data_IF_586789245835
#
_entry.id   IF_586789245835
#
_cell.length_a   1.000
_cell.length_b   1.000
_cell.length_c   1.000
_cell.angle_alpha   90.00
_cell.angle_beta   90.00
_cell.angle_gamma   90.00
#
_symmetry.space_group_name_H-M   'P 1'
#
loop_
_entity.id
_entity.type
_entity.pdbx_description
1 polymer ?
#
# COMPACT_ATOMS: atom_id res chain seq x y z
N UNK A 1 -20.25 -0.97 41.27
CA UNK A 1 -19.25 -2.30 40.75
C UNK A 1 -19.12 -2.13 39.23
N UNK A 2 -18.21 -1.97 38.41
CA UNK A 2 -18.23 -2.97 37.20
C UNK A 2 -18.64 -4.35 36.79
N UNK A 3 -19.43 -4.58 35.86
CA UNK A 3 -19.61 -5.89 35.21
C UNK A 3 -18.74 -6.17 34.25
N UNK A 4 -18.26 -7.37 34.17
CA UNK A 4 -17.33 -7.61 32.64
C UNK A 4 -18.10 -9.12 32.06
N UNK A 5 -18.64 -8.20 30.81
CA UNK A 5 -19.69 -9.70 30.23
C UNK A 5 -18.56 -9.95 28.77
N UNK A 6 -18.77 -11.89 28.76
CA UNK A 6 -18.19 -12.35 27.67
C UNK A 6 -19.47 -12.84 27.32
N UNK A 7 -18.71 -12.91 25.50
CA UNK A 7 -20.00 -13.69 24.91
C UNK A 7 -19.57 -14.26 23.84
N UNK A 8 -20.48 -15.14 23.66
CA UNK A 8 -19.73 -16.50 22.67
C UNK A 8 -20.10 -15.70 20.80
N UNK A 9 -18.91 -16.07 20.55
CA UNK A 9 -18.69 -15.47 19.45
C UNK A 9 -19.11 -16.62 17.73
N UNK A 10 -19.53 -17.60 18.50
CA UNK A 10 -19.88 -18.82 18.07
C UNK A 10 -20.99 -18.87 16.67
N UNK A 11 -22.16 -17.56 17.01
CA UNK A 11 -22.85 -17.81 15.65
C UNK A 11 -24.25 -18.52 16.34
N UNK A 12 -23.71 -19.32 17.56
CA UNK A 12 -25.01 -20.04 18.08
C UNK A 12 -25.56 -19.66 19.70
N UNK A 13 -25.98 -19.13 19.96
CA UNK A 13 -27.01 -18.81 21.63
C UNK A 13 -27.30 -19.82 22.12
N UNK A 14 -26.82 -20.97 22.56
CA UNK A 14 -27.37 -22.32 23.19
C UNK A 14 -28.01 -21.97 24.28
N UNK A 15 -29.31 -22.21 25.50
CA UNK A 15 -29.31 -22.40 26.41
C UNK A 15 -28.52 -21.97 27.56
N UNK A 16 -27.59 -22.91 27.52
CA UNK A 16 -26.16 -22.79 28.50
C UNK A 16 -24.94 -23.27 27.43
N UNK A 17 -23.91 -22.97 27.95
CA UNK A 17 -22.66 -23.45 27.56
C UNK A 17 -21.43 -23.58 28.57
N UNK A 18 -20.85 -24.10 28.66
CA UNK A 18 -19.82 -24.92 29.73
C UNK A 18 -18.58 -24.50 28.94
N UNK A 19 -17.22 -23.81 29.61
CA UNK A 19 -15.94 -23.42 29.36
C UNK A 19 -15.35 -24.85 30.00
N UNK A 20 -14.52 -25.47 29.49
CA UNK A 20 -14.14 -26.58 29.47
C UNK A 20 -12.76 -26.04 30.58
N UNK A 21 -12.77 -26.45 31.79
CA UNK A 21 -11.61 -25.78 32.36
C UNK A 21 -10.76 -26.79 32.95
N UNK A 22 -10.91 -28.40 32.31
CA UNK A 22 -10.26 -29.14 32.84
C UNK A 22 -8.33 -29.21 32.20
N UNK A 23 -6.99 -29.19 32.39
CA UNK A 23 -6.00 -30.01 31.85
C UNK A 23 -5.52 -28.45 30.63
N UNK A 24 -6.01 -27.01 30.91
CA UNK A 24 -6.13 -26.22 29.74
C UNK A 24 -4.87 -25.76 30.27
N UNK A 25 -3.94 -25.66 28.97
CA UNK A 25 -2.77 -24.44 29.11
C UNK A 25 -2.71 -23.24 28.66
N UNK A 26 -2.47 -22.20 29.66
CA UNK A 26 -2.34 -20.67 28.71
C UNK A 26 -0.63 -20.39 28.96
N UNK A 27 -0.05 -19.27 28.01
CA UNK A 27 1.30 -18.39 28.17
C UNK A 27 1.55 -18.00 29.31
N UNK A 28 2.11 -17.96 30.12
CA UNK A 28 2.78 -17.47 31.56
C UNK A 28 4.10 -16.42 30.88
N UNK A 29 3.94 -15.34 30.81
CA UNK A 29 5.10 -14.33 30.94
C UNK A 29 6.17 -15.12 31.39
N UNK A 30 7.31 -15.17 30.48
CA UNK A 30 8.63 -15.38 31.01
C UNK A 30 8.86 -16.81 31.03
N UNK A 31 8.05 -17.52 31.10
CA UNK A 31 8.11 -19.26 31.82
C UNK A 31 7.45 -20.36 30.48
N UNK A 32 6.67 -19.84 29.53
CA UNK A 32 6.10 -20.76 28.43
C UNK A 32 4.71 -20.92 28.71
N UNK A 33 3.90 -21.79 27.90
CA UNK A 33 3.09 -22.97 28.37
C UNK A 33 2.59 -23.34 29.35
N UNK A 34 1.90 -22.69 30.64
CA UNK A 34 2.08 -23.80 32.13
C UNK A 34 0.34 -23.88 32.16
N UNK A 35 0.00 -25.08 33.07
CA UNK A 35 -1.91 -25.24 33.18
C UNK A 35 -2.18 -24.07 34.28
N UNK A 36 -3.25 -24.09 33.61
CA UNK A 36 -4.54 -22.75 34.66
C UNK A 36 -5.66 -23.56 34.89
N UNK A 37 -5.94 -23.11 36.13
CA UNK A 37 -7.30 -23.38 36.61
C UNK A 37 -7.92 -22.27 37.35
N UNK A 38 -9.24 -21.99 37.51
CA UNK A 38 -10.01 -21.03 38.44
C UNK A 38 -9.53 -21.35 39.97
N UNK A 39 -9.12 -20.45 40.63
CA UNK A 39 -9.11 -20.29 42.21
C UNK A 39 -9.41 -19.62 42.54
N UNK A 40 -10.97 -19.75 43.32
CA UNK A 40 -11.24 -18.15 43.43
C UNK A 40 -10.61 -17.55 44.69
N UNK A 41 -10.21 -16.17 45.16
CA UNK A 41 -9.59 -15.58 45.99
C UNK A 41 -8.16 -15.55 45.43
N UNK A 42 -7.58 -16.48 44.73
CA UNK A 42 -6.50 -16.44 44.46
C UNK A 42 -5.62 -15.26 43.24
N UNK A 43 -4.47 -14.81 43.45
CA UNK A 43 -3.92 -13.59 42.46
C UNK A 43 -3.28 -14.47 41.52
N UNK A 44 -3.21 -15.85 41.59
CA UNK A 44 -2.78 -16.70 40.39
C UNK A 44 -3.65 -17.80 39.30
N UNK A 45 -3.47 -17.85 38.56
CA UNK A 45 -4.46 -18.67 37.54
C UNK A 45 -3.57 -20.32 37.39
N UNK A 46 -2.27 -20.12 37.31
CA UNK A 46 -1.29 -20.88 37.23
C UNK A 46 -1.09 -22.11 38.22
N UNK A 47 -1.74 -22.86 37.89
CA UNK A 47 -1.50 -24.63 38.70
C UNK A 47 0.00 -24.20 39.59
N UNK A 48 1.13 -24.42 38.85
CA UNK A 48 2.14 -24.08 39.35
C UNK A 48 2.74 -23.02 41.16
N UNK A 49 1.95 -21.61 40.48
CA UNK A 49 1.95 -20.93 41.55
C UNK A 49 1.28 -21.10 42.68
N UNK A 50 0.09 -21.50 42.38
CA UNK A 50 -1.31 -21.61 43.73
C UNK A 50 -0.66 -23.31 44.74
N UNK A 51 -0.60 -24.11 43.48
CA UNK A 51 -0.09 -25.52 44.67
C UNK A 51 1.47 -25.08 45.25
N UNK A 52 2.25 -24.55 44.73
CA UNK A 52 3.14 -24.36 45.14
C UNK A 52 3.39 -23.46 46.48
N UNK A 53 2.29 -22.80 46.59
CA UNK A 53 1.83 -21.70 47.61
C UNK A 53 1.39 -22.58 48.82
N UNK A 54 0.19 -23.40 48.82
CA UNK A 54 -0.79 -23.92 49.52
C UNK A 54 -1.25 -25.28 48.37
N UNK A 55 -0.99 -26.25 49.13
CA UNK A 55 -1.67 -27.79 47.94
C UNK A 55 -3.08 -28.34 48.57
N UNK A 56 -3.34 -27.58 49.28
CA UNK A 56 -4.61 -27.87 49.77
C UNK A 56 -5.96 -27.09 49.15
N UNK A 57 -5.48 -26.33 48.15
CA UNK A 57 -6.84 -25.12 47.55
C UNK A 57 -7.23 -26.13 46.24
N UNK A 58 -8.22 -26.40 45.73
CA UNK A 58 -8.46 -27.03 45.23
C UNK A 58 -9.34 -26.01 43.89
N UNK A 59 -8.96 -26.22 42.59
CA UNK A 59 -10.10 -25.48 41.34
C UNK A 59 -11.30 -25.52 41.27
N UNK A 60 -12.01 -24.45 41.46
CA UNK A 60 -13.08 -24.43 41.28
C UNK A 60 -13.76 -24.24 39.80
N UNK A 61 -15.32 -24.83 39.55
CA UNK A 61 -15.87 -24.72 38.59
C UNK A 61 -16.30 -23.37 37.68
N UNK A 62 -15.71 -23.23 36.23
CA UNK A 62 -16.73 -21.71 35.99
C UNK A 62 -17.63 -21.76 35.52
N UNK A 63 -18.13 -20.55 36.19
CA UNK A 63 -19.86 -20.51 35.87
C UNK A 63 -20.14 -20.51 34.51
N UNK A 64 -20.71 -21.05 34.17
CA UNK A 64 -21.29 -21.29 32.57
C UNK A 64 -21.97 -20.22 32.38
N UNK A 65 -21.77 -19.95 30.84
CA UNK A 65 -22.47 -18.91 29.70
C UNK A 65 -23.93 -18.81 29.88
N UNK A 66 -24.68 -18.34 29.92
CA UNK A 66 -26.32 -18.25 30.04
C UNK A 66 -26.96 -17.09 29.09
N UNK A 67 -27.86 -17.94 28.51
CA UNK A 67 -28.79 -16.91 27.74
C UNK A 67 -29.43 -15.95 28.03
N UNK A 68 -28.75 -14.86 27.81
CA UNK A 68 -30.11 -13.27 28.06
C UNK A 68 -30.78 -13.58 26.94
N UNK A 69 -32.20 -13.04 27.03
CA UNK A 69 -33.17 -13.06 26.32
C UNK A 69 -33.29 -11.78 25.56
N UNK A 70 -32.41 -10.48 26.27
CA UNK A 70 -32.15 -9.15 26.54
C UNK A 70 -31.66 -8.94 25.15
N UNK A 71 -30.67 -9.60 25.06
CA UNK A 71 -29.47 -9.24 24.31
C UNK A 71 -29.34 -10.79 23.13
N UNK A 72 -30.06 -11.26 23.17
CA UNK A 72 -30.52 -12.49 22.45
C UNK A 72 -28.63 -12.89 22.23
N UNK A 73 -27.86 -13.26 23.27
CA UNK A 73 -26.76 -13.76 23.15
C UNK A 73 -26.80 -14.62 24.46
N UNK A 74 -25.50 -15.55 24.22
CA UNK A 74 -25.13 -16.67 25.55
C UNK A 74 -23.82 -15.60 26.47
N UNK A 75 -23.91 -15.35 27.18
CA UNK A 75 -23.21 -14.23 27.66
C UNK A 75 -23.02 -15.20 29.48
N UNK A 76 -21.65 -14.40 30.21
CA UNK A 76 -21.55 -14.76 31.39
C UNK A 76 -20.85 -13.28 32.07
N UNK A 77 -21.40 -13.24 32.75
CA UNK A 77 -21.15 -11.85 33.57
C UNK A 77 -20.16 -11.98 34.75
N UNK A 78 -19.20 -11.46 34.91
CA UNK A 78 -18.01 -11.09 35.63
C UNK A 78 -18.05 -10.39 36.51
N UNK A 79 -17.92 -9.90 37.97
CA UNK A 79 -17.67 -9.01 38.87
C UNK A 79 -16.20 -8.71 38.53
N UNK A 80 -15.64 -7.00 38.41
CA UNK A 80 -14.67 -6.78 38.00
C UNK A 80 -13.31 -7.14 39.57
N UNK A 81 -14.22 -7.66 40.62
CA UNK A 81 -13.81 -7.53 41.67
C UNK A 81 -12.92 -9.26 41.93
N UNK A 82 -13.89 -10.00 40.72
CA UNK A 82 -13.02 -11.61 40.55
C UNK A 82 -11.79 -11.00 39.90
N UNK A 83 -10.69 -10.92 39.83
CA UNK A 83 -9.76 -10.63 39.15
C UNK A 83 -9.12 -12.23 38.50
N UNK A 84 -9.18 -13.17 39.58
CA UNK A 84 -8.50 -14.51 39.47
C UNK A 84 -9.31 -14.65 38.02
N UNK A 85 -11.10 -14.77 38.07
CA UNK A 85 -11.63 -15.47 37.23
C UNK A 85 -11.71 -14.59 35.77
N UNK A 86 -11.37 -13.45 35.96
CA UNK A 86 -11.06 -11.93 34.65
C UNK A 86 -9.68 -13.04 33.87
N UNK A 87 -8.89 -13.24 34.49
CA UNK A 87 -7.34 -13.68 33.92
C UNK A 87 -7.64 -14.81 33.37
N UNK A 88 -8.40 -15.68 34.23
CA UNK A 88 -8.43 -16.80 33.41
C UNK A 88 -9.34 -16.88 32.38
N UNK A 89 -10.42 -16.24 31.94
CA UNK A 89 -11.15 -16.08 31.50
C UNK A 89 -10.70 -15.62 29.91
N UNK A 90 -9.50 -14.46 30.34
CA UNK A 90 -8.56 -13.56 29.09
C UNK A 90 -7.16 -14.45 28.50
N UNK A 91 -6.72 -15.32 29.60
CA UNK A 91 -6.23 -15.92 29.38
C UNK A 91 -6.18 -17.48 28.82
N UNK A 92 -7.18 -17.61 28.58
CA UNK A 92 -7.75 -19.01 27.80
C UNK A 92 -7.84 -19.36 26.03
N UNK A 93 -7.19 -20.40 25.70
CA UNK A 93 -7.18 -20.39 24.86
C UNK A 93 -8.64 -20.68 23.82
N UNK A 94 -9.92 -20.33 23.84
CA UNK A 94 -11.05 -20.14 23.33
C UNK A 94 -11.55 -18.44 23.29
N UNK A 95 -10.38 -17.61 24.33
CA UNK A 95 -10.69 -16.46 24.19
C UNK A 95 -10.19 -15.48 22.56
N UNK A 96 -11.23 -15.12 22.29
CA UNK A 96 -11.44 -14.21 20.88
C UNK A 96 -11.49 -15.41 19.57
N UNK A 97 -11.72 -16.37 20.45
CA UNK A 97 -12.32 -17.70 19.23
C UNK A 97 -13.46 -18.26 19.50
N UNK A 98 -13.73 -18.59 20.79
CA UNK A 98 -15.10 -19.03 21.07
C UNK A 98 -16.25 -17.45 21.47
N UNK A 99 -15.09 -17.22 22.32
CA UNK A 99 -16.37 -16.00 23.12
C UNK A 99 -15.57 -14.56 23.08
N UNK A 100 -15.61 -13.60 23.19
CA UNK A 100 -14.91 -12.17 23.41
C UNK A 100 -15.54 -11.69 24.63
N UNK A 101 -14.86 -10.59 25.31
CA UNK A 101 -15.30 -9.64 26.07
C UNK A 101 -16.17 -8.35 25.10
N UNK A 102 -17.23 -8.18 25.68
CA UNK A 102 -18.34 -7.46 24.72
C UNK A 102 -18.72 -6.19 25.83
N UNK A 103 -18.06 -4.99 25.40
CA UNK A 103 -18.66 -3.73 26.12
C UNK A 103 -19.47 -2.74 24.82
N UNK A 104 -20.58 -1.85 24.98
CA UNK A 104 -20.86 -1.40 24.33
C UNK A 104 -19.84 -0.75 23.51
N UNK A 105 -18.95 -0.21 24.49
CA UNK A 105 -17.88 0.41 23.14
C UNK A 105 -17.31 -0.61 22.26
N UNK A 106 -17.09 -1.69 22.42
CA UNK A 106 -16.57 -2.94 21.49
C UNK A 106 -17.16 -2.91 20.32
N UNK A 107 -18.17 -2.96 20.97
CA UNK A 107 -19.35 -3.54 19.29
C UNK A 107 -19.74 -2.25 18.77
N UNK A 108 -19.69 -0.66 19.21
CA UNK A 108 -19.59 0.01 18.64
C UNK A 108 -18.60 0.48 17.61
N UNK A 109 -17.15 0.28 18.10
CA UNK A 109 -16.08 0.53 17.84
C UNK A 109 -16.29 -0.36 16.33
N UNK A 110 -16.23 -1.92 16.75
CA UNK A 110 -16.79 -3.16 15.18
C UNK A 110 -17.62 -2.39 14.84
N UNK A 111 -18.51 -1.88 14.49
CA UNK A 111 -20.09 -1.29 14.01
C UNK A 111 -19.34 -0.18 13.10
N UNK A 112 -18.88 0.44 13.87
CA UNK A 112 -18.17 2.07 13.31
C UNK A 112 -17.35 1.61 12.34
N UNK A 113 -16.07 0.44 12.09
CA UNK A 113 -14.91 -0.38 11.51
C UNK A 113 -16.08 -0.25 10.00
N UNK A 114 -16.77 -1.13 10.51
CA UNK A 114 -17.92 -1.63 9.10
C UNK A 114 -18.32 -0.32 8.42
N UNK A 115 -18.67 0.87 9.04
CA UNK A 115 -19.20 1.52 8.17
C UNK A 115 -18.06 2.13 7.59
N UNK A 116 -17.11 2.76 8.36
CA UNK A 116 -15.90 3.41 7.78
C UNK A 116 -15.30 2.78 6.79
N UNK A 117 -15.28 1.39 6.94
CA UNK A 117 -15.17 0.73 5.33
C UNK A 117 -15.74 0.63 4.18
N UNK A 118 -17.18 0.74 4.37
CA UNK A 118 -18.17 0.97 3.55
C UNK A 118 -18.19 2.83 3.16
N UNK A 119 -18.29 3.13 3.85
CA UNK A 119 -17.66 4.62 3.47
C UNK A 119 -16.52 4.95 2.10
N UNK A 120 -15.69 4.48 2.83
CA UNK A 120 -14.17 4.46 2.03
C UNK A 120 -14.60 3.73 0.67
N UNK A 121 -15.26 2.20 0.58
CA UNK A 121 -15.84 1.35 -0.80
C UNK A 121 -16.49 2.24 -1.87
N UNK A 122 -17.43 3.43 -1.35
CA UNK A 122 -18.14 4.33 -1.81
C UNK A 122 -17.47 5.17 -2.84
N UNK A 123 -16.31 6.11 -1.80
CA UNK A 123 -15.88 7.04 -1.91
C UNK A 123 -15.24 6.64 -3.15
N UNK A 124 -14.62 5.52 -3.05
CA UNK A 124 -13.56 5.23 -4.50
C UNK A 124 -14.31 4.80 -5.86
N UNK A 125 -15.45 4.47 -5.49
CA UNK A 125 -16.39 4.17 -6.34
C UNK A 125 -17.17 5.69 -7.04
N UNK A 126 -16.76 6.61 -6.16
CA UNK A 126 -17.37 8.10 -6.94
C UNK A 126 -16.74 8.37 -8.54
N UNK A 127 -17.34 8.90 -8.99
CA UNK A 127 -17.01 9.18 -10.48
C UNK A 127 -16.79 10.82 -10.53
N UNK A 128 -15.94 11.11 -11.81
CA UNK A 128 -16.09 12.65 -12.35
C UNK A 128 -16.71 12.36 -13.86
N UNK A 129 -16.70 11.19 -14.41
CA UNK A 129 -17.24 11.04 -15.75
C UNK A 129 -17.98 9.35 -15.84
N UNK A 130 -18.72 9.53 -17.13
CA UNK A 130 -19.50 8.24 -17.62
C UNK A 130 -17.94 7.30 -18.50
N UNK A 131 -17.23 7.58 -18.46
CA UNK A 131 -16.04 6.41 -19.11
C UNK A 131 -15.64 6.40 -17.44
N UNK A 132 -15.14 6.96 -16.50
CA UNK A 132 -14.58 6.59 -15.71
C UNK A 132 -15.58 5.28 -14.88
N UNK A 133 -17.17 5.75 -14.85
CA UNK A 133 -17.72 5.22 -13.86
C UNK A 133 -18.09 3.56 -14.57
N UNK A 134 -18.33 3.51 -16.05
CA UNK A 134 -18.05 2.22 -17.06
C UNK A 134 -16.87 1.52 -16.59
N UNK A 135 -15.49 2.41 -16.82
CA UNK A 135 -13.86 1.76 -16.50
C UNK A 135 -13.98 0.91 -15.53
N UNK A 136 -14.16 1.85 -14.18
CA UNK A 136 -14.37 1.23 -12.59
C UNK A 136 -15.03 -0.26 -12.52
N UNK A 137 -16.17 0.03 -13.05
CA UNK A 137 -17.10 -1.27 -13.29
C UNK A 137 -16.44 -2.32 -14.40
N UNK A 138 -15.23 -2.41 -15.19
CA UNK A 138 -15.08 -3.08 -16.28
C UNK A 138 -14.13 -4.14 -15.18
N UNK A 139 -13.64 -2.81 -14.29
CA UNK A 139 -11.98 -3.52 -13.30
C UNK A 139 -12.82 -4.74 -12.10
N UNK A 140 -13.98 -4.14 -11.66
CA UNK A 140 -14.47 -4.89 -10.73
C UNK A 140 -15.19 -5.81 -10.98
N UNK A 141 -16.29 -5.99 -12.30
CA UNK A 141 -17.03 -6.85 -13.09
C UNK A 141 -16.60 -7.57 -13.81
N UNK A 142 -15.54 -7.41 -15.04
CA UNK A 142 -14.69 -7.57 -15.91
C UNK A 142 -14.86 -7.63 -16.81
N UNK A 143 -14.94 -8.10 -18.13
CA UNK A 143 -15.68 -8.32 -19.29
C UNK A 143 -17.48 -8.14 -19.60
N UNK A 144 -17.99 -8.45 -18.45
CA UNK A 144 -19.62 -8.68 -18.35
C UNK A 144 -19.70 -6.90 -18.16
N UNK A 145 -18.96 -5.91 -17.52
CA UNK A 145 -19.03 -4.77 -17.09
C UNK A 145 -19.28 -3.86 -18.70
N UNK A 146 -18.51 -4.63 -19.91
CA UNK A 146 -18.70 -3.58 -21.10
C UNK A 146 -19.58 -3.08 -21.60
N UNK A 147 -21.14 -4.31 -21.83
CA UNK A 147 -22.23 -4.26 -21.76
C UNK A 147 -23.24 -3.36 -20.35
N UNK A 148 -22.81 -2.88 -19.43
CA UNK A 148 -23.57 -2.16 -18.94
C UNK A 148 -23.87 -0.75 -18.61
N UNK A 149 -24.93 -0.10 -18.85
CA UNK A 149 -25.30 1.30 -19.35
C UNK A 149 -24.63 2.08 -17.97
N UNK A 150 -24.67 2.84 -18.33
CA UNK A 150 -23.67 4.17 -16.93
C UNK A 150 -24.67 3.78 -15.68
N UNK A 151 -25.64 4.29 -15.88
CA UNK A 151 -26.52 4.10 -14.59
C UNK A 151 -26.44 2.75 -14.01
N UNK A 152 -26.79 1.67 -14.43
CA UNK A 152 -26.54 0.39 -14.30
C UNK A 152 -25.17 -0.15 -13.56
N UNK A 153 -24.11 -0.12 -14.01
CA UNK A 153 -22.82 0.25 -13.71
C UNK A 153 -22.69 1.13 -12.40
N UNK A 154 -23.06 2.02 -12.50
CA UNK A 154 -23.08 3.08 -11.20
C UNK A 154 -23.91 2.19 -10.39
N UNK A 155 -25.05 1.89 -10.00
CA UNK A 155 -26.22 1.00 -9.21
C UNK A 155 -25.73 -0.09 -9.12
N UNK A 156 -24.84 -0.76 -9.50
CA UNK A 156 -24.18 -2.18 -9.20
C UNK A 156 -22.56 -2.17 -8.91
N UNK A 157 -22.06 -0.87 -8.87
CA UNK A 157 -20.78 -0.37 -8.09
C UNK A 157 -20.87 -0.22 -6.46
N UNK A 158 -22.26 0.72 -6.56
CA UNK A 158 -22.57 1.20 -4.98
C UNK A 158 -22.94 -0.30 -4.13
N UNK A 159 -23.92 -1.07 -4.70
CA UNK A 159 -24.44 -1.95 -4.56
C UNK A 159 -23.39 -3.10 -3.69
N UNK A 160 -22.66 -3.18 -4.45
CA UNK A 160 -21.23 -4.04 -3.99
C UNK A 160 -20.29 -3.36 -3.03
N UNK A 161 -20.60 -1.68 -3.27
CA UNK A 161 -19.59 -2.02 -2.24
C UNK A 161 -20.14 -1.73 -0.59
N UNK A 162 -21.47 -1.57 -0.82
CA UNK A 162 -22.25 -2.02 0.82
C UNK A 162 -22.27 -3.41 1.57
N UNK A 163 -22.32 -4.35 0.15
CA UNK A 163 -22.25 -5.65 0.57
C UNK A 163 -20.83 -6.34 0.65
N UNK A 164 -19.84 -5.97 -0.44
CA UNK A 164 -18.86 -6.55 -0.33
C UNK A 164 -17.28 -5.30 0.07
N UNK A 165 -17.47 -4.16 0.71
CA UNK A 165 -16.70 -3.10 0.67
C UNK A 165 -15.14 -3.58 1.00
N UNK A 166 -14.61 -4.64 1.28
CA UNK A 166 -12.81 -5.34 1.37
C UNK A 166 -12.63 -5.57 0.27
N UNK A 167 -13.85 -5.99 -1.09
CA UNK A 167 -13.17 -6.54 -2.19
C UNK A 167 -13.35 -5.50 -2.78
N UNK A 168 -14.37 -4.60 -3.11
CA UNK A 168 -14.26 -3.16 -3.85
C UNK A 168 -12.52 -2.43 -3.80
N UNK A 169 -12.55 -1.74 -1.87
CA UNK A 169 -11.20 -1.40 -2.16
C UNK A 169 -10.16 -2.29 -2.41
N UNK A 170 -9.82 -3.83 -2.25
CA UNK A 170 -8.98 -4.73 -2.96
C UNK A 170 -8.67 -3.91 -4.30
N UNK A 171 -9.55 -4.16 -5.03
CA UNK A 171 -9.44 -3.62 -6.45
C UNK A 171 -9.25 -2.67 -7.21
N UNK A 172 -9.99 -1.19 -6.40
CA UNK A 172 -9.95 -0.13 -7.01
C UNK A 172 -8.29 0.87 -6.40
N UNK A 173 -8.28 -0.12 -5.02
CA UNK A 173 -6.57 0.52 -4.47
C UNK A 173 -5.55 -0.29 -4.43
N UNK A 174 -5.88 -1.86 -5.05
CA UNK A 174 -4.10 -2.32 -5.94
C UNK A 174 -3.24 -1.68 -6.81
N UNK A 175 -2.20 -2.24 -6.25
CA UNK A 175 -1.19 -1.61 -6.95
C UNK A 175 -1.43 -1.81 -8.41
N UNK A 176 -1.91 -3.29 -9.14
CA UNK A 176 -2.32 -2.88 -10.33
C UNK A 176 -3.31 -2.26 -11.08
N UNK A 177 -4.12 -1.75 -9.91
CA UNK A 177 -5.72 -0.83 -10.57
C UNK A 177 -5.66 0.33 -11.54
N UNK A 178 -4.27 0.79 -11.67
CA UNK A 178 -4.03 2.06 -12.89
C UNK A 178 -3.81 1.37 -14.40
N UNK A 179 -3.32 -0.26 -14.31
CA UNK A 179 -3.29 -0.55 -15.74
C UNK A 179 -4.48 -2.04 -16.09
N UNK A 180 -5.05 -2.03 -14.76
CA UNK A 180 -6.25 -2.45 -15.41
C UNK A 180 -7.76 -1.44 -15.39
N UNK A 181 -7.59 -0.50 -15.03
CA UNK A 181 -8.13 0.70 -15.19
C UNK A 181 -7.92 1.19 -16.97
N UNK A 182 -6.46 1.76 -17.40
CA UNK A 182 -5.95 1.87 -18.73
C UNK A 182 -6.47 0.93 -19.65
N UNK A 183 -6.29 -0.78 -19.43
CA UNK A 183 -6.77 -1.93 -19.95
C UNK A 183 -8.41 -1.81 -20.11
N UNK A 184 -9.37 -1.37 -19.07
CA UNK A 184 -10.80 -1.16 -18.88
C UNK A 184 -11.05 0.05 -19.97
N UNK A 185 -10.44 0.94 -19.72
CA UNK A 185 -10.87 2.38 -20.74
C UNK A 185 -10.85 2.15 -22.52
N UNK A 186 -9.75 1.05 -22.53
CA UNK A 186 -9.03 0.70 -24.16
C UNK A 186 -9.90 -0.17 -24.47
N UNK A 187 -10.96 -0.99 -23.76
CA UNK A 187 -11.85 -1.60 -24.36
C UNK A 187 -13.31 -1.37 -24.08
N UNK A 188 -13.41 -0.16 -23.34
CA UNK A 188 -14.56 0.47 -23.29
C UNK A 188 -14.68 1.71 -24.78
N UNK A 189 -14.04 2.14 -25.16
CA UNK A 189 -13.57 2.94 -26.29
C UNK A 189 -13.27 2.09 -27.50
N UNK A 190 -13.56 0.43 -27.19
CA UNK A 190 -13.15 -0.24 -28.88
C UNK A 190 -11.70 -0.25 -29.29
N UNK A 191 -10.36 0.39 -28.60
CA UNK A 191 -9.33 0.33 -29.03
C UNK A 191 -8.71 -1.06 -29.21
N UNK A 192 -8.85 -1.98 -28.18
CA UNK A 192 -8.94 -3.14 -27.90
C UNK A 192 -10.26 -3.71 -27.88
N UNK A 193 -10.16 -5.56 -28.57
CA UNK A 193 -11.35 -6.33 -28.10
C UNK A 193 -10.45 -7.27 -28.42
N UNK A 194 -11.66 -8.25 -28.09
CA UNK A 194 -11.62 -9.95 -27.94
C UNK A 194 -11.16 -10.59 -29.86
N UNK A 195 -10.79 -11.28 -30.22
CA UNK A 195 -10.84 -11.56 -31.66
C UNK A 195 -12.06 -12.47 -31.31
N UNK A 196 -12.69 -12.84 -32.47
CA UNK A 196 -13.93 -13.68 -32.52
C UNK A 196 -14.07 -15.29 -32.25
N UNK A 197 -12.86 -15.77 -31.97
CA UNK A 197 -12.61 -16.71 -31.21
C UNK A 197 -11.92 -16.89 -29.46
N UNK A 198 -12.26 -15.74 -29.33
CA UNK A 198 -11.76 -15.24 -27.71
C UNK A 198 -10.71 -15.42 -27.12
N UNK A 199 -9.53 -16.02 -27.99
CA UNK A 199 -7.90 -16.70 -27.76
C UNK A 199 -7.36 -15.36 -27.67
N UNK A 200 -7.62 -13.93 -28.57
CA UNK A 200 -6.42 -13.08 -28.26
C UNK A 200 -7.18 -12.12 -27.72
N UNK A 201 -6.15 -10.84 -27.31
CA UNK A 201 -6.71 -9.68 -27.45
C UNK A 201 -5.85 -8.88 -28.49
N UNK A 202 -6.90 -8.13 -29.59
CA UNK A 202 -6.47 -7.80 -30.70
C UNK A 202 -6.87 -6.38 -30.60
N UNK A 203 -6.13 -5.58 -31.62
CA UNK A 203 -6.24 -3.63 -31.63
C UNK A 203 -7.95 -3.91 -32.47
N UNK A 204 -8.71 -3.02 -32.09
CA UNK A 204 -9.98 -2.51 -32.36
C UNK A 204 -9.90 -2.29 -34.09
N UNK A 205 -8.96 -1.53 -34.41
CA UNK A 205 -8.75 -1.56 -36.02
C UNK A 205 -8.51 -2.70 -36.80
N UNK A 206 -7.12 -2.94 -36.43
CA UNK A 206 -6.33 -3.41 -37.48
C UNK A 206 -6.42 -5.11 -37.21
N UNK A 207 -7.06 -5.31 -36.01
CA UNK A 207 -6.99 -6.73 -35.38
C UNK A 207 -5.73 -7.50 -35.34
N UNK A 208 -4.64 -7.04 -35.31
CA UNK A 208 -3.07 -7.28 -34.70
C UNK A 208 -3.39 -7.89 -33.95
N UNK A 209 -2.76 -8.86 -33.20
CA UNK A 209 -2.81 -9.43 -31.92
C UNK A 209 -1.79 -8.78 -31.41
N UNK A 210 -1.99 -8.38 -29.74
CA UNK A 210 -1.15 -8.11 -28.89
C UNK A 210 -1.40 -8.88 -27.99
N UNK A 211 -1.98 -9.90 -27.74
CA UNK A 211 -1.77 -10.87 -26.54
C UNK A 211 -2.49 -12.48 -27.01
N UNK A 212 -1.97 -13.30 -26.39
CA UNK A 212 -2.82 -14.76 -26.42
C UNK A 212 -3.34 -14.75 -24.87
N UNK A 213 -4.92 -15.62 -25.09
CA UNK A 213 -5.65 -15.81 -24.41
C UNK A 213 -5.38 -17.52 -24.01
N UNK A 214 -5.84 -18.34 -23.07
CA UNK A 214 -5.60 -19.45 -22.90
C UNK A 214 -7.30 -19.41 -21.98
N UNK A 215 -7.89 -20.74 -22.48
CA UNK A 215 -9.23 -21.24 -21.99
C UNK A 215 -9.51 -20.58 -20.24
N UNK A 216 -10.80 -20.08 -20.48
CA UNK A 216 -10.93 -19.45 -19.22
C UNK A 216 -10.30 -18.19 -18.78
N UNK A 217 -9.18 -17.42 -19.14
CA UNK A 217 -8.42 -16.10 -18.97
C UNK A 217 -9.66 -14.85 -19.76
N UNK A 218 -9.42 -13.98 -18.80
CA UNK A 218 -10.01 -12.92 -19.51
C UNK A 218 -9.43 -11.75 -19.73
N UNK A 219 -9.42 -11.16 -21.14
CA UNK A 219 -9.27 -10.48 -22.22
C UNK A 219 -8.79 -8.92 -21.29
N UNK A 220 -9.63 -8.11 -20.74
CA UNK A 220 -9.45 -7.25 -20.13
C UNK A 220 -8.28 -7.24 -19.30
N UNK A 221 -8.84 -8.10 -18.45
CA UNK A 221 -7.81 -8.65 -16.84
C UNK A 221 -6.35 -8.80 -17.37
N UNK A 222 -6.01 -10.06 -18.13
CA UNK A 222 -5.05 -10.25 -18.87
C UNK A 222 -4.72 -9.04 -19.55
N UNK A 223 -4.70 -8.41 -20.18
CA UNK A 223 -3.93 -7.04 -20.66
C UNK A 223 -3.82 -6.18 -19.48
N UNK A 224 -4.56 -6.04 -18.68
CA UNK A 224 -4.24 -4.75 -17.28
C UNK A 224 -3.01 -5.94 -16.71
N UNK A 225 -2.71 -6.85 -16.71
CA UNK A 225 -1.77 -7.76 -16.10
C UNK A 225 -0.51 -7.55 -16.69
N UNK A 226 -0.72 -7.62 -17.93
CA UNK A 226 0.53 -7.58 -19.06
C UNK A 226 0.60 -5.90 -18.73
N UNK A 227 0.05 -5.06 -19.19
CA UNK A 227 1.06 -4.03 -18.78
C UNK A 227 1.22 -3.26 -17.40
N UNK A 228 0.75 -3.97 -16.51
CA UNK A 228 1.87 -3.94 -15.16
C UNK A 228 2.93 -4.80 -15.12
N UNK A 229 3.59 -5.28 -15.79
CA UNK A 229 4.44 -6.15 -16.21
C UNK A 229 5.69 -5.62 -16.15
N UNK A 230 5.61 -3.97 -16.43
CA UNK A 230 6.79 -3.13 -16.79
C UNK A 230 7.95 -3.59 -17.88
N UNK A 231 7.09 -4.64 -19.04
CA UNK A 231 8.27 -5.25 -20.45
C UNK A 231 7.73 -3.71 -20.87
N UNK A 232 9.40 -3.48 -21.69
CA UNK A 232 9.15 -2.80 -23.25
C UNK A 232 7.65 -2.82 -23.84
N UNK A 233 7.88 -3.78 -24.37
CA UNK A 233 6.39 -4.36 -25.10
C UNK A 233 5.20 -3.42 -24.36
N UNK A 234 5.32 -3.85 -22.80
CA UNK A 234 3.77 -3.14 -22.39
C UNK A 234 3.95 -1.96 -21.98
N UNK A 235 5.22 -1.25 -22.16
CA UNK A 235 5.49 0.07 -22.05
C UNK A 235 4.70 0.92 -23.81
N UNK A 236 5.64 0.32 -24.89
CA UNK A 236 4.93 0.59 -26.10
C UNK A 236 3.70 0.35 -26.29
N UNK A 237 3.13 -0.51 -25.79
CA UNK A 237 1.43 -1.16 -25.68
C UNK A 237 1.11 0.04 -25.19
N UNK A 238 1.35 0.47 -24.26
CA UNK A 238 0.55 1.79 -22.83
C UNK A 238 0.92 2.86 -23.88
N UNK A 239 1.89 3.52 -24.10
CA UNK A 239 1.61 4.56 -25.07
C UNK A 239 0.73 4.42 -26.49
N UNK A 240 0.60 3.48 -27.16
CA UNK A 240 -0.08 2.96 -28.44
C UNK A 240 -1.73 3.38 -27.75
N UNK A 241 -2.17 2.74 -26.43
CA UNK A 241 -3.36 2.94 -26.21
C UNK A 241 -3.85 4.46 -25.83
N UNK A 242 -2.35 5.11 -25.09
CA UNK A 242 -2.96 6.62 -25.24
C UNK A 242 -2.71 7.54 -26.38
N UNK A 243 -1.83 7.29 -27.05
CA UNK A 243 -2.12 7.85 -28.49
C UNK A 243 -3.19 7.92 -29.25
N UNK A 244 -3.97 6.40 -28.89
CA UNK A 244 -5.30 6.19 -29.48
C UNK A 244 -6.56 6.70 -28.41
N UNK A 245 -5.97 7.40 -27.02
CA UNK A 245 -7.12 7.77 -26.17
C UNK A 245 -7.37 8.91 -26.55
N UNK A 246 -6.03 9.78 -27.23
CA UNK A 246 -6.13 11.29 -27.61
C UNK A 246 -5.60 12.05 -26.20
N UNK A 247 -4.76 11.12 -25.45
CA UNK A 247 -3.93 11.57 -24.70
C UNK A 247 -2.08 11.80 -25.13
N UNK A 248 -2.38 13.35 -25.70
CA UNK A 248 -0.71 13.66 -26.46
C UNK A 248 -0.88 14.38 -27.23
N UNK A 249 -2.25 14.37 -28.48
CA UNK A 249 -2.37 14.93 -29.40
C UNK A 249 -2.81 16.43 -29.49
N UNK A 250 -1.76 17.40 -29.27
CA UNK A 250 -2.56 18.52 -29.66
C UNK A 250 -1.83 18.34 -31.42
N UNK A 251 -2.26 19.10 -32.06
CA UNK A 251 -2.34 18.68 -33.74
C UNK A 251 -1.14 19.67 -34.29
N UNK A 252 0.20 18.78 -33.97
CA UNK A 252 1.52 19.44 -34.78
C UNK A 252 1.11 18.61 -36.20
N UNK A 253 0.86 19.30 -36.90
CA UNK A 253 0.48 18.87 -38.50
C UNK A 253 1.81 18.33 -39.05
N UNK A 254 2.19 17.16 -39.86
CA UNK A 254 3.68 16.84 -40.19
C UNK A 254 3.78 17.75 -41.28
N UNK A 255 5.51 18.02 -41.03
CA UNK A 255 6.01 17.87 -42.32
C UNK A 255 7.15 17.44 -42.23
N UNK A 256 7.80 16.63 -43.14
CA UNK A 256 8.77 15.28 -43.12
C UNK A 256 10.14 15.80 -42.15
N UNK A 257 10.75 15.26 -41.49
CA UNK A 257 12.80 15.09 -41.58
C UNK A 257 13.31 15.85 -40.17
N UNK A 258 13.54 14.55 -39.24
CA UNK A 258 14.60 14.99 -38.49
C UNK A 258 15.39 16.38 -37.84
N UNK A 259 16.05 16.79 -36.95
CA UNK A 259 15.59 16.27 -35.34
C UNK A 259 15.39 17.73 -34.49
N UNK A 260 14.98 17.81 -33.22
CA UNK A 260 15.52 18.52 -32.21
C UNK A 260 15.26 19.82 -31.93
N UNK A 261 13.98 20.14 -30.71
CA UNK A 261 14.28 21.42 -29.93
C UNK A 261 14.09 22.68 -30.85
N UNK A 262 12.94 23.33 -31.31
CA UNK A 262 12.39 24.46 -31.35
C UNK A 262 12.17 25.28 -30.44
N UNK A 263 12.49 25.67 -29.01
CA UNK A 263 12.46 27.05 -28.69
C UNK A 263 11.73 27.91 -29.66
N UNK A 264 11.03 29.03 -29.12
CA UNK A 264 10.87 30.24 -30.31
C UNK A 264 11.25 31.05 -30.43
N UNK A 265 11.42 31.26 -31.97
CA UNK A 265 12.77 32.27 -32.29
C UNK A 265 12.27 33.97 -31.59
N UNK A 266 11.38 34.23 -31.05
CA UNK A 266 11.14 35.42 -29.87
C UNK A 266 11.94 35.15 -28.29
N UNK A 267 11.78 34.12 -28.18
CA UNK A 267 12.39 33.77 -26.67
C UNK A 267 14.14 33.68 -26.75
N UNK A 268 14.34 33.45 -28.30
CA UNK A 268 16.35 32.98 -27.98
C UNK A 268 16.49 34.12 -28.66
N UNK A 269 15.85 35.62 -29.10
CA UNK A 269 16.23 36.54 -29.44
C UNK A 269 16.00 37.30 -27.86
N UNK A 270 15.34 37.02 -26.90
CA UNK A 270 15.35 38.07 -25.71
C UNK A 270 15.99 37.27 -24.76
N UNK A 271 16.89 35.85 -25.01
CA UNK A 271 17.79 35.54 -24.50
C UNK A 271 19.37 35.60 -25.10
N UNK A 272 19.07 36.29 -26.44
CA UNK A 272 20.64 36.26 -26.80
C UNK A 272 21.14 38.22 -26.21
N UNK A 273 20.12 38.88 -26.18
CA UNK A 273 20.01 39.96 -26.01
C UNK A 273 19.96 40.08 -24.49
N UNK A 274 19.69 39.19 -23.87
CA UNK A 274 20.07 39.33 -21.93
C UNK A 274 21.55 38.68 -21.80
N UNK A 275 21.72 38.12 -22.50
CA UNK A 275 22.99 37.14 -22.29
C UNK A 275 24.40 38.74 -22.73
N UNK A 276 24.34 39.59 -23.86
CA UNK A 276 24.90 40.41 -24.54
C UNK A 276 24.95 41.44 -23.13
N UNK A 277 23.97 41.79 -22.08
CA UNK A 277 24.31 42.92 -21.55
C UNK A 277 24.64 42.20 -20.16
N UNK A 278 24.41 41.17 -19.90
CA UNK A 278 25.47 40.40 -18.83
C UNK A 278 26.71 40.42 -18.59
N UNK A 279 26.91 40.32 -20.16
CA UNK A 279 28.59 39.95 -20.41
C UNK A 279 29.09 41.49 -20.68
N UNK A 280 28.35 42.63 -21.12
CA UNK A 280 28.83 43.83 -21.07
C UNK A 280 29.19 44.51 -19.35
N UNK A 281 27.78 43.93 -19.21
CA UNK A 281 28.05 44.29 -16.68
C UNK A 281 29.16 43.26 -16.36
N UNK A 282 29.23 42.57 -17.07
CA UNK A 282 30.70 41.79 -16.44
C UNK A 282 31.87 42.08 -17.03
N UNK A 283 31.79 42.38 -18.21
CA UNK A 283 33.18 43.00 -18.66
C UNK A 283 33.40 44.36 -18.24
N UNK A 284 32.17 45.46 -17.68
CA UNK A 284 32.52 47.00 -17.26
C UNK A 284 33.02 46.40 -15.55
N UNK A 285 32.45 45.32 -14.67
CA UNK A 285 32.99 44.93 -13.53
C UNK A 285 34.51 44.56 -13.81
N UNK A 286 34.67 44.09 -14.62
CA UNK A 286 36.49 43.16 -14.57
C UNK A 286 37.20 44.66 -14.89
N UNK A 287 36.86 45.97 -15.45
CA UNK A 287 38.06 46.83 -15.94
C UNK A 287 37.69 47.42 -14.70
N UNK A 288 37.49 47.82 -13.24
CA UNK A 288 37.36 48.43 -12.31
C UNK A 288 38.48 47.59 -11.06
N UNK A 289 39.05 46.56 -11.75
CA UNK A 289 40.13 46.43 -10.78
C UNK A 289 41.60 45.61 -11.21
N UNK A 290 42.56 46.55 -11.63
CA UNK A 290 43.69 46.05 -11.88
C UNK A 290 44.50 47.41 -11.04
N UNK A 291 45.10 47.15 -9.77
CA UNK A 291 46.50 47.62 -9.24
C UNK A 291 47.12 46.86 -8.22
N UNK A 292 47.93 46.30 -9.29
CA UNK A 292 49.31 46.05 -9.23
C UNK A 292 50.29 45.88 -7.41
N UNK A 293 50.91 44.97 -8.26
CA UNK A 293 52.49 44.55 -7.45
C UNK A 293 52.64 43.29 -7.07
N UNK A 294 53.65 42.70 -7.87
CA UNK A 294 54.89 41.81 -7.68
C UNK A 294 54.77 40.68 -6.88
N UNK A 295 55.52 39.68 -7.41
CA UNK A 295 55.99 38.82 -6.27
C UNK A 295 56.88 38.89 -5.63
N UNK A 296 58.46 38.21 -4.79
CA UNK A 296 57.89 36.23 -4.58
C UNK A 296 57.87 36.14 -2.67
N UNK A 297 58.07 34.68 -2.76
CA UNK A 297 58.77 34.18 -1.85
C UNK A 297 57.92 33.59 -0.58
N UNK A 298 57.66 32.12 -0.38
CA UNK A 298 58.23 31.48 0.82
C UNK A 298 57.12 30.34 0.98
N UNK A 299 57.68 29.05 0.54
CA UNK A 299 57.74 27.81 1.00
C UNK A 299 56.48 27.95 2.30
N UNK A 300 55.85 26.35 2.32
CA UNK A 300 55.22 25.93 3.93
C UNK A 300 53.88 25.90 4.37
N UNK A 301 53.17 24.73 3.74
CA UNK A 301 52.38 24.16 4.80
C UNK A 301 50.85 25.09 5.24
N UNK A 302 49.62 24.79 4.57
CA UNK A 302 48.23 24.34 5.46
C UNK A 302 46.93 24.33 4.87
N UNK A 303 46.69 22.76 4.58
CA UNK A 303 45.12 22.59 4.72
C UNK A 303 44.21 23.86 4.16
N UNK A 304 44.02 23.05 2.69
CA UNK A 304 43.58 23.50 1.73
C UNK A 304 42.35 22.39 1.71
N UNK A 305 41.34 22.01 2.39
CA UNK A 305 40.10 21.55 2.21
C UNK A 305 39.28 21.99 1.22
N UNK A 306 40.00 20.94 0.34
CA UNK A 306 39.03 20.85 -0.93
C UNK A 306 37.64 20.36 -0.34
N UNK A 307 36.55 20.95 -0.76
CA UNK A 307 35.51 21.13 -0.34
C UNK A 307 34.73 20.51 -2.18
N UNK A 308 34.85 18.76 -2.06
CA UNK A 308 34.80 18.32 -3.01
C UNK A 308 33.26 17.15 -2.56
N UNK A 309 32.13 17.31 -3.02
CA UNK A 309 31.09 16.77 -2.63
C UNK A 309 31.59 15.17 -2.98
N UNK A 310 30.62 14.26 -2.10
CA UNK A 310 30.51 12.64 -2.10
C UNK A 310 30.26 12.28 -3.90
N UNK A 311 29.09 12.95 -4.14
CA UNK A 311 28.89 12.32 -5.75
C UNK A 311 30.76 12.92 -7.06
N UNK A 312 31.06 14.07 -7.03
CA UNK A 312 32.21 14.02 -7.03
C UNK A 312 33.54 13.38 -7.41
N UNK A 313 33.93 13.08 -6.03
CA UNK A 313 34.50 11.90 -5.18
C UNK A 313 34.37 10.67 -5.80
N UNK A 314 32.96 9.92 -5.78
CA UNK A 314 33.06 8.73 -6.35
C UNK A 314 32.73 8.80 -7.54
N UNK A 315 32.97 10.17 -8.77
CA UNK A 315 32.62 9.62 -9.97
C UNK A 315 34.21 9.52 -10.72
N UNK A 316 34.94 10.06 -9.86
CA UNK A 316 36.84 10.12 -9.84
C UNK A 316 37.29 8.91 -9.19
N UNK A 317 36.57 8.28 -8.42
CA UNK A 317 37.06 7.04 -8.13
C UNK A 317 36.76 6.03 -8.93
N UNK A 318 35.72 5.63 -9.63
CA UNK A 318 34.95 5.32 -10.52
C UNK A 318 35.66 5.22 -11.81
N UNK A 319 36.17 6.83 -12.21
CA UNK A 319 37.01 6.79 -13.28
C UNK A 319 38.63 5.77 -12.87
N UNK A 320 39.33 6.26 -11.83
CA UNK A 320 40.67 6.32 -11.34
C UNK A 320 40.84 4.56 -11.37
N UNK A 321 39.45 3.90 -10.78
CA UNK A 321 39.74 2.00 -10.29
C UNK A 321 39.04 1.64 -11.44
N UNK A 322 38.00 2.14 -12.08
CA UNK A 322 37.53 1.01 -13.06
C UNK A 322 36.21 -0.02 -12.08
N UNK A 323 36.34 0.60 -10.78
CA UNK A 323 35.06 -0.09 -9.91
C UNK A 323 34.69 0.57 -8.82
N UNK A 324 33.22 0.04 -8.24
CA UNK A 324 32.57 1.05 -7.30
C UNK A 324 33.14 0.98 -5.81
N UNK A 325 33.21 2.10 -5.60
CA UNK A 325 33.46 1.76 -3.76
C UNK A 325 33.01 0.24 -2.94
N UNK A 326 33.32 -0.69 -2.41
CA UNK A 326 32.56 -1.50 -1.23
C UNK A 326 31.66 -0.75 -0.63
N UNK A 327 30.79 -1.46 -0.47
CA UNK A 327 28.91 -1.36 0.24
C UNK A 327 29.47 -0.74 1.74
N UNK A 328 30.55 -0.75 2.21
CA UNK A 328 30.63 -0.77 3.84
C UNK A 328 31.34 1.22 3.78
N UNK A 329 31.78 1.47 2.06
CA UNK A 329 32.76 2.47 2.28
C UNK A 329 32.25 3.48 1.39
N UNK A 330 30.94 3.20 0.31
CA UNK A 330 30.26 4.13 -0.39
C UNK A 330 30.09 5.64 0.18
N UNK A 331 29.75 5.21 1.09
CA UNK A 331 28.99 6.80 1.87
C UNK A 331 30.52 7.59 2.77
N UNK A 332 31.57 6.84 2.25
CA UNK A 332 32.85 7.40 3.23
C UNK A 332 33.57 8.58 2.47
N UNK A 333 33.45 9.83 2.54
CA UNK A 333 34.45 10.94 1.76
C UNK A 333 35.90 10.53 1.93
N UNK A 334 35.67 10.77 3.05
CA UNK A 334 37.20 10.70 3.68
C UNK A 334 38.19 9.33 2.92
N UNK A 335 37.15 8.17 3.07
CA UNK A 335 38.10 7.34 2.53
C UNK A 335 37.85 7.55 1.44
N UNK A 336 37.34 7.40 -0.09
CA UNK A 336 37.17 7.78 -0.90
C UNK A 336 38.54 8.72 -1.45
N UNK A 337 38.36 9.99 -0.73
CA UNK A 337 39.59 11.03 -0.98
C UNK A 337 40.82 10.77 -0.77
N UNK A 338 41.60 9.62 0.15
CA UNK A 338 42.36 9.09 0.68
C UNK A 338 42.92 8.25 -0.28
N UNK A 339 41.85 7.35 -1.02
CA UNK A 339 42.06 5.89 -2.08
C UNK A 339 42.30 6.83 -3.31
N UNK A 340 41.78 8.21 -3.49
CA UNK A 340 42.29 8.61 -4.52
C UNK A 340 44.17 9.55 -4.78
N UNK A 341 44.39 9.72 -3.60
CA UNK A 341 45.65 9.75 -3.46
C UNK A 341 46.76 8.87 -3.11
N UNK A 342 46.30 7.99 -3.10
CA UNK A 342 46.84 6.30 -3.48
C UNK A 342 47.30 6.12 -5.05
#
# INVERSE_FOLDING_TARGET
MAKIVFVLTTGRTPQTWDLPYINIMADKPGSGKKFINYYPGENSIYKEDVEGKNKDIKPSEIPLFEFNSATNKTELTVDDSNTNLLMYLKAHPWFGRKYEITSETIESEKLLKGYELKEKAIDLVKHVSDLETRSKAMVVFGIQALHFEVKVAEAKLKQLAFEKPEFIIGKLSGVDYESQFISAQAYIQGIVKNNMGHTMVVWGDTEQSILTLAAGETGNIKLGNFLNNGSDQALITMQTIAQKLGIGDEPKTQTASAPTNTISEKELKAKDDEIAELRAALEAANKGSVHELNPPVVDSNKDAKVEMTLEEATAKYIEKFNKEPGPTVKGDLEWILKKLKE
#
